data_IF_615982949027
#
_entry.id   IF_615982949027
#
_cell.length_a   1.000
_cell.length_b   1.000
_cell.length_c   1.000
_cell.angle_alpha   90.00
_cell.angle_beta   90.00
_cell.angle_gamma   90.00
#
_symmetry.space_group_name_H-M   'P 1'
#
loop_
_entity.id
_entity.type
_entity.pdbx_description
1 polymer ?
#
# COMPACT_ATOMS: atom_id res chain seq x y z
N UNK A 1 -1.18 -2.13 16.14
CA UNK A 1 -0.25 -0.39 17.02
C UNK A 1 -0.22 0.30 15.09
N UNK A 2 -0.80 1.77 14.75
CA UNK A 2 -0.39 2.18 13.28
C UNK A 2 0.81 2.95 14.52
N UNK A 3 2.00 2.61 14.24
CA UNK A 3 2.90 3.53 14.51
C UNK A 3 2.71 4.94 14.26
N UNK A 4 3.77 5.60 14.86
CA UNK A 4 3.54 7.05 14.39
C UNK A 4 4.61 7.47 13.63
N UNK A 5 3.65 7.40 12.69
CA UNK A 5 4.12 7.57 11.03
C UNK A 5 4.80 9.36 10.72
N UNK A 6 4.10 10.38 11.17
CA UNK A 6 4.42 11.36 11.43
C UNK A 6 5.94 11.58 12.02
N UNK A 7 6.52 10.84 12.94
CA UNK A 7 7.57 10.70 13.63
C UNK A 7 8.88 9.94 12.42
N UNK A 8 8.69 9.19 11.93
CA UNK A 8 9.50 8.64 10.93
C UNK A 8 9.27 9.10 9.70
N UNK A 9 8.46 10.14 9.33
CA UNK A 9 8.14 10.93 8.03
C UNK A 9 9.53 11.99 8.56
N UNK A 10 9.02 12.55 10.00
CA UNK A 10 10.14 13.67 10.29
C UNK A 10 11.46 12.66 10.27
N UNK A 11 11.87 11.71 10.45
CA UNK A 11 13.15 11.19 10.37
C UNK A 11 13.69 10.99 9.20
N UNK A 12 12.82 10.39 8.13
CA UNK A 12 13.23 10.39 6.25
C UNK A 12 13.11 12.14 6.07
N UNK A 13 12.54 12.96 6.37
CA UNK A 13 12.96 13.94 6.00
C UNK A 13 14.26 14.94 6.58
N UNK A 14 14.70 14.54 7.46
CA UNK A 14 16.11 14.89 8.15
C UNK A 14 17.06 14.17 7.81
N UNK A 15 17.05 12.62 7.40
CA UNK A 15 17.45 11.97 6.45
C UNK A 15 18.01 12.52 4.84
N UNK A 16 17.42 12.87 4.01
CA UNK A 16 16.99 13.56 2.80
C UNK A 16 17.27 14.74 2.54
N UNK A 17 17.40 15.33 3.86
CA UNK A 17 17.83 17.06 3.84
C UNK A 17 16.36 17.94 3.42
N UNK A 18 14.99 17.42 2.94
CA UNK A 18 13.92 17.98 2.66
C UNK A 18 13.49 19.31 3.01
N UNK A 19 13.24 19.33 4.45
CA UNK A 19 12.77 20.64 5.19
C UNK A 19 11.16 20.52 5.41
N UNK A 20 10.77 19.65 5.19
CA UNK A 20 9.29 20.09 4.36
C UNK A 20 8.86 20.27 6.34
N UNK A 21 7.40 20.74 5.94
CA UNK A 21 6.96 21.38 7.23
C UNK A 21 6.12 20.44 7.62
N UNK A 22 5.49 20.79 9.01
CA UNK A 22 4.08 19.75 9.60
C UNK A 22 2.90 19.59 8.61
N UNK A 23 2.63 20.50 7.86
CA UNK A 23 1.93 20.15 6.65
C UNK A 23 2.42 19.32 5.45
N UNK A 24 2.98 19.80 5.06
CA UNK A 24 3.48 18.76 4.42
C UNK A 24 3.74 17.28 4.67
N UNK A 25 4.47 17.04 5.62
CA UNK A 25 4.14 15.92 6.85
C UNK A 25 3.31 15.09 6.49
N UNK A 26 1.76 15.63 6.63
CA UNK A 26 0.78 15.37 6.72
C UNK A 26 -0.07 14.98 5.46
N UNK A 27 0.17 15.55 4.48
CA UNK A 27 -0.24 15.47 3.12
C UNK A 27 0.70 14.04 2.63
N UNK A 28 2.26 13.95 2.73
CA UNK A 28 2.97 13.17 2.79
C UNK A 28 1.77 11.55 3.19
N UNK A 29 2.15 11.72 4.64
CA UNK A 29 1.42 10.64 5.45
C UNK A 29 -0.07 10.15 5.14
N UNK A 30 -0.83 11.04 4.58
CA UNK A 30 -2.25 10.73 3.92
C UNK A 30 -1.79 10.05 2.72
N UNK A 31 -1.15 10.53 1.51
CA UNK A 31 -0.65 10.33 0.52
C UNK A 31 -0.24 8.89 0.21
N UNK A 32 0.88 8.48 1.40
CA UNK A 32 0.95 7.64 1.55
C UNK A 32 0.20 6.17 2.62
N UNK A 33 -0.92 6.73 2.64
CA UNK A 33 -1.76 5.94 3.39
C UNK A 33 -2.08 4.54 2.68
N UNK A 34 -2.88 3.63 3.07
CA UNK A 34 -2.85 2.35 2.56
C UNK A 34 -3.73 2.63 1.45
N UNK A 35 -5.37 3.05 2.17
CA UNK A 35 -6.36 3.64 1.10
C UNK A 35 -6.23 4.56 -0.16
N UNK A 36 -5.37 5.63 0.63
CA UNK A 36 -4.42 6.41 -0.69
C UNK A 36 -3.87 5.53 -1.75
N UNK A 37 -2.61 5.09 -1.44
CA UNK A 37 -2.24 3.74 -2.10
C UNK A 37 -3.01 2.68 -2.93
N UNK A 38 -4.10 2.12 -2.73
CA UNK A 38 -4.75 1.04 -3.15
C UNK A 38 -5.44 1.76 -4.25
N UNK A 39 -6.49 3.08 -4.25
CA UNK A 39 -6.55 3.82 -5.42
C UNK A 39 -6.43 4.05 -6.51
N UNK A 40 -4.89 3.85 -6.05
CA UNK A 40 -3.78 4.25 -7.94
C UNK A 40 -3.11 3.10 -8.61
N UNK A 41 -4.06 2.98 -9.90
CA UNK A 41 -3.47 2.38 -10.57
C UNK A 41 -2.12 2.11 -11.23
N UNK A 42 -1.18 3.11 -10.98
CA UNK A 42 0.56 2.94 -10.45
C UNK A 42 1.38 2.78 -9.89
N UNK A 43 0.38 2.03 -8.72
CA UNK A 43 0.80 1.94 -7.32
C UNK A 43 0.71 0.24 -7.40
N UNK A 44 -0.23 -0.31 -8.54
CA UNK A 44 -0.53 -1.59 -8.15
C UNK A 44 -0.02 -2.13 -9.45
N UNK A 45 1.04 -2.91 -9.47
CA UNK A 45 1.85 -3.33 -10.93
C UNK A 45 0.93 -4.85 -11.30
N UNK A 46 0.86 -4.46 -12.61
CA UNK A 46 -0.19 -5.26 -13.09
C UNK A 46 -0.26 -6.51 -13.12
N UNK A 47 1.29 -6.96 -12.70
CA UNK A 47 1.65 -8.53 -12.67
C UNK A 47 1.44 -9.18 -10.87
N UNK A 48 0.80 -7.84 -10.49
CA UNK A 48 0.25 -8.41 -8.93
C UNK A 48 -1.56 -8.81 -8.95
N UNK A 49 -1.60 -8.46 -10.31
CA UNK A 49 -3.28 -8.04 -10.61
C UNK A 49 -3.60 -10.39 -10.36
N UNK A 50 -3.37 -10.80 -9.50
CA UNK A 50 -4.41 -11.95 -9.03
C UNK A 50 -5.27 -11.75 -8.77
N UNK A 51 -6.16 -11.42 -10.15
CA UNK A 51 -7.67 -10.82 -9.65
C UNK A 51 -8.22 -12.08 -8.59
N UNK A 52 -9.27 -11.03 -7.98
CA UNK A 52 -10.40 -11.87 -7.21
C UNK A 52 -10.83 -12.71 -7.18
N UNK A 53 -11.19 -12.98 -8.75
CA UNK A 53 -11.58 -13.94 -9.82
C UNK A 53 -10.48 -15.01 -9.54
N UNK A 54 -9.00 -14.96 -9.87
CA UNK A 54 -7.96 -15.58 -10.16
C UNK A 54 -8.19 -16.81 -8.97
N UNK A 55 -8.22 -15.66 -8.04
CA UNK A 55 -8.65 -17.02 -6.55
C UNK A 55 -9.44 -17.74 -6.73
N UNK A 56 -10.56 -17.26 -6.87
CA UNK A 56 -11.92 -17.94 -6.36
C UNK A 56 -11.99 -18.94 -7.79
N UNK A 57 -11.42 -18.72 -8.53
CA UNK A 57 -11.19 -20.37 -9.64
C UNK A 57 -10.13 -21.25 -8.97
N UNK A 58 -9.18 -20.91 -8.80
CA UNK A 58 -8.40 -21.56 -7.87
C UNK A 58 -8.36 -22.39 -6.77
N UNK A 59 -9.46 -21.95 -5.67
CA UNK A 59 -10.45 -23.13 -5.13
C UNK A 59 -11.52 -23.69 -5.54
N UNK A 60 -12.06 -23.57 -6.74
CA UNK A 60 -12.58 -24.59 -7.26
C UNK A 60 -12.05 -25.57 -8.28
N UNK A 61 -10.97 -25.68 -8.60
CA UNK A 61 -10.10 -26.17 -9.35
C UNK A 61 -9.64 -27.51 -8.37
N UNK A 62 -8.71 -26.90 -6.84
CA UNK A 62 -8.72 -28.28 -5.86
C UNK A 62 -9.65 -28.65 -5.33
N UNK A 63 -11.08 -27.98 -5.38
CA UNK A 63 -12.22 -28.70 -4.84
C UNK A 63 -12.77 -30.47 -5.69
N UNK A 64 -12.36 -29.87 -7.20
CA UNK A 64 -12.76 -30.89 -7.98
C UNK A 64 -12.03 -32.26 -7.97
N UNK A 65 -10.92 -31.70 -7.79
CA UNK A 65 -9.89 -33.18 -7.92
C UNK A 65 -9.49 -33.76 -6.48
N UNK A 66 -10.53 -33.68 -5.23
CA UNK A 66 -10.83 -34.34 -4.22
C UNK A 66 -11.55 -35.64 -4.35
N UNK A 67 -12.34 -36.01 -5.01
CA UNK A 67 -13.31 -36.90 -5.41
C UNK A 67 -13.28 -38.17 -6.30
#
# INVERSE_FOLDING_TARGET
MKENITRELKRLGAFFGTGLSKDQLRQVAEYTSFSQMKSRSHTISPISTYSARSMKEMKRDHVRKGR
#
